data_IF_189612776126
#
_entry.id   IF_189612776126
#
_cell.length_a   1.000
_cell.length_b   1.000
_cell.length_c   1.000
_cell.angle_alpha   90.00
_cell.angle_beta   90.00
_cell.angle_gamma   90.00
#
_symmetry.space_group_name_H-M   'P 1'
#
loop_
_entity.id
_entity.type
_entity.pdbx_description
1 polymer ?
#
# COMPACT_ATOMS: atom_id res chain seq x y z
N UNK A 1 -20.32 -19.23 20.51
CA UNK A 1 -21.21 -18.20 19.77
C UNK A 1 -20.53 -18.63 18.46
N UNK A 2 -20.72 -19.45 17.45
CA UNK A 2 -20.49 -19.32 16.42
C UNK A 2 -19.87 -18.50 15.73
N UNK A 3 -18.55 -18.47 15.55
CA UNK A 3 -18.05 -16.95 14.94
C UNK A 3 -18.65 -17.01 12.96
N UNK A 4 -19.13 -15.39 13.10
CA UNK A 4 -19.80 -15.64 11.93
C UNK A 4 -18.62 -15.41 10.79
N UNK A 5 -19.41 -16.87 10.41
CA UNK A 5 -18.14 -17.00 8.72
C UNK A 5 -18.26 -14.73 8.48
N UNK A 6 -16.76 -14.76 8.05
CA UNK A 6 -16.87 -13.28 7.44
C UNK A 6 -16.80 -13.70 6.01
N UNK A 7 -18.03 -13.31 5.73
CA UNK A 7 -18.38 -13.09 4.19
C UNK A 7 -16.97 -13.07 3.91
N UNK A 8 -16.99 -14.38 2.88
CA UNK A 8 -15.57 -14.03 1.77
C UNK A 8 -14.99 -12.70 0.98
N UNK A 9 -15.47 -12.04 1.27
CA UNK A 9 -15.49 -10.72 0.22
C UNK A 9 -13.96 -10.62 -0.05
N UNK A 10 -13.45 -11.09 -0.93
CA UNK A 10 -12.62 -11.00 -1.94
C UNK A 10 -12.05 -9.57 -2.10
N UNK A 11 -10.77 -9.65 -1.51
CA UNK A 11 -10.14 -8.21 -0.94
C UNK A 11 -9.86 -7.61 -2.47
N UNK A 12 -9.91 -6.45 -2.34
CA UNK A 12 -10.12 -5.18 -3.95
C UNK A 12 -8.71 -5.90 -4.33
N UNK A 13 -8.80 -5.92 -6.06
CA UNK A 13 -7.45 -6.31 -6.76
C UNK A 13 -6.47 -4.84 -7.06
N UNK A 14 -5.57 -5.12 -6.47
CA UNK A 14 -4.50 -3.60 -6.63
C UNK A 14 -4.38 -3.70 -8.25
N UNK A 15 -4.19 -1.97 -8.52
CA UNK A 15 -4.69 -1.38 -9.73
C UNK A 15 -2.99 -0.79 -9.83
N UNK A 16 -2.39 -1.81 -10.06
CA UNK A 16 -0.73 -1.38 -10.37
C UNK A 16 -0.63 -0.66 -11.83
N UNK A 17 -1.09 -0.73 -12.85
CA UNK A 17 -1.75 0.28 -14.15
C UNK A 17 -1.94 2.00 -13.71
N UNK A 18 -2.56 1.78 -12.64
CA UNK A 18 -2.77 2.94 -12.41
C UNK A 18 -2.01 4.01 -11.40
N UNK A 19 -0.91 3.59 -11.21
CA UNK A 19 0.22 4.62 -10.28
C UNK A 19 0.37 5.75 -10.83
N UNK A 20 -0.10 5.86 -11.85
CA UNK A 20 0.62 7.67 -12.09
C UNK A 20 -0.92 8.25 -12.26
N UNK A 21 -2.08 7.92 -12.06
CA UNK A 21 -3.38 8.65 -12.02
C UNK A 21 -3.10 9.24 -10.19
N UNK A 22 -2.91 7.56 -9.66
CA UNK A 22 -2.61 7.70 -8.09
C UNK A 22 -1.67 8.96 -7.53
N UNK A 23 -0.60 8.87 -8.25
CA UNK A 23 0.10 9.93 -7.84
C UNK A 23 -0.01 10.98 -7.99
N UNK A 24 -0.29 11.22 -9.40
CA UNK A 24 -1.12 13.12 -9.19
C UNK A 24 -2.22 12.96 -8.79
N UNK A 25 -3.21 12.53 -8.13
CA UNK A 25 -3.98 12.65 -7.20
C UNK A 25 -3.63 12.89 -5.82
N UNK A 26 -2.63 12.34 -5.59
CA UNK A 26 -1.90 12.50 -4.12
C UNK A 26 -1.86 14.18 -4.04
N UNK A 27 -0.67 14.33 -5.08
CA UNK A 27 -0.28 15.33 -5.32
C UNK A 27 -1.24 16.98 -5.20
N UNK A 28 -2.54 16.88 -5.96
CA UNK A 28 -3.34 17.69 -5.70
C UNK A 28 -3.79 18.03 -4.29
N UNK A 29 -2.97 17.50 -3.10
CA UNK A 29 -3.85 17.35 -1.78
C UNK A 29 -2.22 17.64 -0.59
N UNK A 30 -1.23 17.26 -1.50
CA UNK A 30 0.19 17.49 -0.66
C UNK A 30 0.42 18.95 -0.08
N UNK A 31 0.75 19.94 -1.01
CA UNK A 31 1.15 20.99 -0.32
C UNK A 31 0.09 21.72 0.64
N UNK A 32 -0.83 21.23 0.75
CA UNK A 32 -2.29 21.64 1.71
C UNK A 32 -1.84 20.79 3.03
N UNK A 33 -2.14 19.46 3.24
CA UNK A 33 -1.49 18.90 4.21
C UNK A 33 0.21 19.07 4.93
N UNK A 34 1.45 19.43 3.42
CA UNK A 34 2.39 19.92 4.52
C UNK A 34 1.98 21.26 5.12
N UNK A 35 1.21 21.99 4.48
CA UNK A 35 1.13 23.38 5.65
C UNK A 35 0.09 23.11 7.10
N UNK A 36 -0.68 22.42 6.85
CA UNK A 36 -1.92 22.53 8.16
C UNK A 36 -1.39 20.87 8.88
N UNK A 37 -0.65 20.10 8.75
CA UNK A 37 0.12 19.29 9.75
C UNK A 37 -1.02 18.13 9.89
N UNK A 38 -2.22 17.72 8.98
CA UNK A 38 -3.42 16.66 9.24
C UNK A 38 -3.08 15.58 8.58
N UNK A 39 -3.84 14.74 9.37
CA UNK A 39 -3.93 13.53 8.78
C UNK A 39 -4.29 13.42 6.89
N UNK A 40 -3.43 12.65 6.56
CA UNK A 40 -4.08 12.82 4.63
C UNK A 40 -5.67 11.91 4.32
N UNK A 41 -6.26 11.82 4.90
CA UNK A 41 -7.46 10.99 4.97
C UNK A 41 -7.90 11.05 3.33
N UNK A 42 -7.44 12.33 2.72
CA UNK A 42 -8.43 12.33 1.53
C UNK A 42 -7.49 11.02 0.37
N UNK A 43 -5.93 11.41 0.89
CA UNK A 43 -4.72 10.58 -0.28
C UNK A 43 -4.76 8.89 0.42
N UNK A 44 -5.42 8.86 1.40
CA UNK A 44 -5.42 7.26 2.54
C UNK A 44 -6.96 6.86 1.42
N UNK A 45 -7.75 7.84 1.63
CA UNK A 45 -9.02 7.25 0.60
C UNK A 45 -8.77 6.77 -1.04
N UNK A 46 -8.35 7.80 -1.49
CA UNK A 46 -7.24 7.38 -2.74
C UNK A 46 -6.86 5.97 -2.90
N UNK A 47 -5.66 5.94 -2.03
CA UNK A 47 -4.81 4.52 -1.53
C UNK A 47 -5.74 3.34 -1.89
N UNK A 48 -7.00 3.40 -1.06
CA UNK A 48 -7.73 2.41 -0.29
C UNK A 48 -8.78 2.02 -1.49
N UNK A 49 -9.12 3.08 -2.42
CA UNK A 49 -9.87 2.71 -4.00
C UNK A 49 -9.15 2.23 -4.79
N UNK A 50 -7.48 2.58 -4.58
CA UNK A 50 -6.62 1.55 -5.95
C UNK A 50 -6.30 0.30 -5.59
N UNK A 51 -6.89 -0.15 -4.01
CA UNK A 51 -6.82 -1.63 -3.77
C UNK A 51 -4.88 -1.93 -2.76
N UNK A 52 -4.91 -0.71 -3.23
CA UNK A 52 -3.26 -0.92 -2.71
C UNK A 52 -2.80 -1.01 -1.18
N UNK A 53 -4.31 -0.92 -0.28
CA UNK A 53 -3.86 -1.21 0.92
C UNK A 53 -3.74 -2.85 1.52
N UNK A 54 -4.67 -3.27 0.46
CA UNK A 54 -4.31 -5.39 0.74
C UNK A 54 -3.32 -5.97 -0.39
N UNK A 55 -2.23 -4.69 -0.90
CA UNK A 55 -1.52 -5.46 -1.90
C UNK A 55 -0.90 -7.02 -1.61
N UNK A 56 -0.51 -6.98 -0.70
CA UNK A 56 0.93 -7.83 0.54
C UNK A 56 -0.22 -8.83 0.82
N UNK A 57 -1.01 -8.49 1.04
CA UNK A 57 -2.51 -10.02 1.66
C UNK A 57 -2.06 -11.47 0.98
N UNK A 58 -2.06 -12.28 1.54
CA UNK A 58 -1.20 -13.72 0.81
C UNK A 58 -2.71 -14.60 0.31
N UNK A 59 -2.74 -14.62 -0.51
CA UNK A 59 -3.87 -15.70 -1.54
C UNK A 59 -4.37 -16.51 -0.79
N UNK A 60 -3.97 -17.08 0.32
CA UNK A 60 -4.59 -18.15 1.21
C UNK A 60 -5.33 -17.48 1.98
N UNK A 61 -5.39 -16.20 1.88
CA UNK A 61 -6.75 -15.21 3.40
C UNK A 61 -7.48 -14.39 1.87
N UNK A 62 -7.48 -14.78 0.63
CA UNK A 62 -8.42 -13.72 -0.54
C UNK A 62 -7.43 -12.95 -0.67
N UNK A 63 -6.64 -12.70 -0.58
CA UNK A 63 -5.60 -11.19 -1.00
C UNK A 63 -4.62 -11.73 -2.34
N UNK A 64 -4.10 -10.34 -2.93
CA UNK A 64 -3.46 -10.32 -4.00
C UNK A 64 -2.05 -10.44 -3.82
N UNK A 65 -1.00 -10.84 -2.91
CA UNK A 65 0.06 -11.84 -3.30
C UNK A 65 1.11 -10.86 -3.38
N UNK A 66 0.75 -9.57 -3.40
CA UNK A 66 2.02 -8.60 -4.24
C UNK A 66 3.09 -9.03 -3.34
N UNK A 67 4.26 -9.07 -4.36
CA UNK A 67 5.59 -9.28 -3.70
C UNK A 67 6.88 -7.65 -3.58
N UNK A 68 7.86 -8.44 -3.36
CA UNK A 68 8.86 -6.96 -3.05
C UNK A 68 8.52 -5.96 -4.09
N UNK A 69 9.00 -5.99 -5.49
CA UNK A 69 9.06 -5.34 -6.34
C UNK A 69 7.43 -4.48 -6.67
N UNK A 70 6.12 -5.36 -6.48
CA UNK A 70 5.32 -4.24 -6.66
C UNK A 70 5.02 -3.57 -5.32
N UNK A 71 5.70 -3.92 -4.25
CA UNK A 71 5.65 -3.29 -2.84
C UNK A 71 6.81 -1.77 -2.87
N UNK A 72 7.66 -1.87 -3.65
CA UNK A 72 8.33 -0.85 -3.98
C UNK A 72 7.75 -0.07 -5.25
N UNK A 73 7.20 -0.54 -6.50
CA UNK A 73 6.46 0.37 -7.40
C UNK A 73 5.49 1.35 -6.72
N UNK A 74 4.69 0.43 -5.59
CA UNK A 74 3.90 1.56 -5.11
C UNK A 74 3.97 2.77 -4.21
N UNK A 75 5.25 2.12 -2.88
CA UNK A 75 5.62 3.03 -2.35
C UNK A 75 6.47 4.30 -3.13
N UNK A 76 6.77 3.87 -4.31
CA UNK A 76 7.89 5.45 -4.75
C UNK A 76 6.65 5.72 -5.37
N UNK A 77 5.91 5.48 -6.27
CA UNK A 77 4.93 6.48 -6.71
C UNK A 77 3.82 6.89 -5.68
N UNK A 78 3.57 6.23 -4.28
CA UNK A 78 2.97 7.27 -3.41
C UNK A 78 3.75 8.12 -2.83
N UNK A 79 5.41 8.33 -2.77
CA UNK A 79 6.24 8.82 -2.35
C UNK A 79 6.26 10.08 -3.32
N UNK A 80 6.43 9.99 -4.42
CA UNK A 80 6.25 11.20 -5.52
C UNK A 80 4.98 11.89 -5.41
N UNK A 81 3.74 11.48 -5.21
CA UNK A 81 2.76 12.09 -4.61
C UNK A 81 2.81 12.98 -3.50
N UNK A 82 2.58 12.34 -2.34
CA UNK A 82 2.72 12.87 -1.14
C UNK A 82 3.38 11.81 -0.33
N UNK A 83 4.34 12.19 0.50
CA UNK A 83 5.71 11.32 1.49
C UNK A 83 5.02 10.80 2.49
N UNK A 84 3.96 11.60 3.22
CA UNK A 84 3.45 11.40 4.25
C UNK A 84 2.38 10.12 4.07
N UNK A 85 1.67 9.91 2.71
CA UNK A 85 0.96 8.83 2.66
C UNK A 85 1.49 7.46 2.26
N UNK A 86 3.12 7.43 1.69
CA UNK A 86 3.74 6.80 1.75
C UNK A 86 4.23 6.12 2.90
N UNK A 87 4.36 7.43 4.32
CA UNK A 87 4.94 7.01 5.40
C UNK A 87 4.10 6.22 5.85
N UNK A 88 2.87 6.25 5.91
CA UNK A 88 1.62 5.63 6.50
C UNK A 88 1.31 4.39 5.90
N UNK A 89 1.89 4.17 4.52
CA UNK A 89 1.51 3.06 3.96
C UNK A 89 2.80 1.82 4.36
N UNK A 90 3.73 2.72 4.20
CA UNK A 90 5.33 1.37 4.93
C UNK A 90 4.97 0.85 5.97
N UNK A 91 4.22 1.30 7.67
CA UNK A 91 4.28 0.65 9.05
C UNK A 91 3.07 -0.11 8.54
N UNK A 92 2.04 -0.72 8.00
CA UNK A 92 1.65 -1.82 7.03
C UNK A 92 2.10 -2.85 6.64
N UNK A 93 3.45 -2.82 5.66
CA UNK A 93 4.22 -3.63 5.08
C UNK A 93 5.46 -3.95 5.55
N UNK A 94 5.51 -3.97 7.16
CA UNK A 94 6.96 -3.85 7.75
C UNK A 94 7.67 -5.18 7.61
N UNK A 95 6.70 -6.22 7.65
CA UNK A 95 6.68 -7.38 7.68
C UNK A 95 7.33 -8.17 6.14
N UNK A 96 6.75 -7.52 4.62
CA UNK A 96 7.41 -8.01 3.17
C UNK A 96 9.13 -7.00 3.54
N UNK A 97 9.03 -5.94 3.57
CA UNK A 97 9.78 -5.30 3.59
C UNK A 97 11.34 -6.06 4.26
N UNK A 98 11.08 -6.30 5.50
CA UNK A 98 11.52 -7.09 6.34
C UNK A 98 12.36 -8.48 6.08
N UNK A 99 11.14 -9.12 5.40
CA UNK A 99 10.93 -10.59 4.65
C UNK A 99 12.11 -10.29 3.32
N UNK A 100 11.79 -9.81 2.58
CA UNK A 100 12.39 -9.08 1.53
C UNK A 100 13.96 -9.45 1.51
N UNK A 101 14.18 -8.43 2.72
CA UNK A 101 15.55 -7.79 3.14
C UNK A 101 16.45 -8.94 3.83
N UNK A 102 15.92 -10.10 4.55
CA UNK A 102 16.15 -11.17 4.72
C UNK A 102 16.55 -12.39 3.76
N UNK A 103 15.61 -12.26 2.55
CA UNK A 103 15.62 -12.72 1.49
C UNK A 103 16.79 -12.52 0.59
N UNK A 104 17.34 -11.38 0.38
CA UNK A 104 18.15 -10.76 -0.26
C UNK A 104 19.84 -10.69 0.19
N UNK A 105 19.73 -10.73 1.68
CA UNK A 105 20.82 -10.99 2.75
C UNK A 105 21.38 -12.43 2.49
N UNK A 106 20.40 -13.86 2.42
CA UNK A 106 20.10 -14.81 2.21
C UNK A 106 20.76 -15.65 0.75
N UNK A 107 20.27 -14.94 -0.38
CA UNK A 107 20.64 -15.13 -1.96
C UNK A 107 22.26 -14.62 -1.77
N UNK A 108 22.92 -14.05 -1.33
CA UNK A 108 23.87 -13.21 -1.51
C UNK A 108 25.09 -13.85 -0.23
N UNK A 109 24.47 -14.86 0.50
CA UNK A 109 25.69 -15.30 1.66
C UNK A 109 26.23 -16.99 0.68
#
# INVERSE_FOLDING_TARGET
MPTPAADAQALPTPRLSHLVDVAAALAAHAEQHDRTADLPHAGLAVVHEAGLLTLTVGTGHGGPGGGLADTVRVLTALGHGDPSVALIHTPQDDVVLTAAGRALLERNS
#
